data_IF_401585338859
#
_entry.id   IF_401585338859
#
_cell.length_a   1.000
_cell.length_b   1.000
_cell.length_c   1.000
_cell.angle_alpha   90.00
_cell.angle_beta   90.00
_cell.angle_gamma   90.00
#
_symmetry.space_group_name_H-M   'P 1'
#
loop_
_entity.id
_entity.type
_entity.pdbx_description
1 polymer ?
#
# COMPACT_ATOMS: atom_id res chain seq x y z
N UNK A 1 -21.57 25.78 -0.68
CA UNK A 1 -20.44 26.38 -1.15
C UNK A 1 -19.66 27.06 -0.37
N UNK A 2 -18.41 26.39 0.30
CA UNK A 2 -17.91 27.06 1.22
C UNK A 2 -16.33 27.03 0.52
N UNK A 3 -15.79 28.29 0.25
CA UNK A 3 -14.35 28.38 -0.20
C UNK A 3 -13.40 28.51 1.15
N UNK A 4 -12.99 27.20 1.52
CA UNK A 4 -11.35 27.25 2.21
C UNK A 4 -10.51 28.69 1.93
N UNK A 5 -10.07 29.18 2.68
CA UNK A 5 -9.17 30.18 2.80
C UNK A 5 -8.20 30.50 3.60
N UNK A 6 -7.31 30.89 3.39
CA UNK A 6 -6.63 31.78 5.06
C UNK A 6 -7.29 32.67 5.62
N UNK A 7 -6.94 32.88 6.67
CA UNK A 7 -7.21 34.11 7.71
C UNK A 7 -6.43 34.91 8.53
N UNK A 8 -6.33 35.98 7.98
CA UNK A 8 -5.31 36.88 8.58
C UNK A 8 -5.23 36.95 9.78
N UNK A 9 -4.25 36.55 10.51
CA UNK A 9 -3.77 36.55 12.09
C UNK A 9 -4.27 37.88 13.13
N UNK A 10 -4.23 39.09 11.99
CA UNK A 10 -4.66 40.40 13.25
C UNK A 10 -6.24 40.58 12.56
N UNK A 11 -6.43 40.82 11.15
CA UNK A 11 -7.88 41.98 11.42
C UNK A 11 -9.09 40.42 11.06
N UNK A 12 -8.66 39.18 11.28
CA UNK A 12 -9.37 37.82 11.26
C UNK A 12 -10.34 38.16 9.69
N UNK A 13 -9.99 38.23 9.15
CA UNK A 13 -10.54 38.84 7.35
C UNK A 13 -10.07 37.18 6.89
N UNK A 14 -10.77 36.54 5.92
CA UNK A 14 -10.73 35.74 5.27
C UNK A 14 -10.66 35.90 3.60
N UNK A 15 -9.30 35.45 3.55
CA UNK A 15 -8.48 35.77 2.36
C UNK A 15 -8.30 34.44 1.16
N UNK A 16 -8.72 34.27 0.30
CA UNK A 16 -8.15 33.46 -0.74
C UNK A 16 -6.39 33.59 -1.03
N UNK A 17 -5.94 32.62 -0.77
CA UNK A 17 -4.80 32.72 -0.92
C UNK A 17 -3.80 32.90 -2.78
N UNK A 18 -2.69 33.61 -3.07
CA UNK A 18 -2.67 33.67 -4.20
C UNK A 18 -1.43 31.97 -4.85
N UNK A 19 -2.03 32.28 -5.86
CA UNK A 19 -1.13 30.37 -6.45
C UNK A 19 0.00 30.38 -6.72
N UNK A 20 1.09 31.23 -6.28
CA UNK A 20 2.57 32.10 -6.35
C UNK A 20 2.87 30.89 -5.39
N UNK A 21 4.24 30.68 -5.42
CA UNK A 21 5.55 30.16 -4.83
C UNK A 21 5.91 30.84 -4.00
N UNK A 22 4.90 31.94 -3.36
CA UNK A 22 5.36 32.50 -2.08
C UNK A 22 4.83 31.79 -0.98
N UNK A 23 5.68 31.74 0.25
CA UNK A 23 5.64 31.47 1.61
C UNK A 23 4.81 32.06 2.57
N UNK A 24 4.25 33.07 1.86
CA UNK A 24 3.64 34.35 2.96
C UNK A 24 2.88 35.70 1.96
N UNK A 25 1.27 35.95 2.36
CA UNK A 25 0.85 36.59 1.40
C UNK A 25 0.40 38.02 2.33
N UNK A 26 0.26 39.18 1.67
CA UNK A 26 0.19 40.37 2.42
C UNK A 26 -1.48 40.11 2.43
N UNK A 27 -2.34 41.04 3.83
CA UNK A 27 -3.38 40.96 3.52
C UNK A 27 -3.87 42.16 3.06
N UNK A 28 -4.64 42.51 2.68
CA UNK A 28 -5.65 43.95 1.96
C UNK A 28 -5.95 44.61 2.69
N UNK A 29 -6.56 44.31 3.68
CA UNK A 29 -7.62 45.11 4.50
C UNK A 29 -6.58 45.92 5.64
N UNK A 30 -5.74 45.15 6.29
CA UNK A 30 -4.58 45.91 7.23
C UNK A 30 -3.51 45.45 7.16
N UNK A 31 -2.64 45.31 5.81
CA UNK A 31 -1.26 45.06 5.39
C UNK A 31 -0.35 44.24 5.81
N UNK A 32 -0.98 43.40 6.94
CA UNK A 32 -0.25 42.16 7.68
C UNK A 32 0.57 41.65 6.79
N UNK A 33 1.69 41.05 7.10
CA UNK A 33 2.21 39.66 6.30
C UNK A 33 1.44 38.40 7.19
N UNK A 34 1.29 37.10 7.01
CA UNK A 34 0.71 36.67 7.22
C UNK A 34 1.45 34.71 6.36
N UNK A 35 1.80 34.10 7.11
CA UNK A 35 2.07 32.41 6.83
C UNK A 35 1.58 32.17 5.27
N UNK A 36 1.61 31.23 4.44
CA UNK A 36 1.09 30.30 3.91
C UNK A 36 0.43 29.14 4.42
N UNK A 37 -0.74 28.70 5.53
CA UNK A 37 -0.67 27.36 5.73
C UNK A 37 0.22 26.32 5.25
N UNK A 38 0.63 24.79 6.21
CA UNK A 38 1.49 24.25 5.86
C UNK A 38 0.71 23.02 4.42
N UNK A 39 -0.76 23.38 4.65
CA UNK A 39 -1.75 22.56 3.78
C UNK A 39 -1.84 22.48 2.47
N UNK A 40 -1.37 24.31 2.15
CA UNK A 40 -1.52 24.53 0.92
C UNK A 40 -0.31 24.53 0.06
N UNK A 41 0.96 24.66 0.52
CA UNK A 41 2.11 24.19 0.17
C UNK A 41 2.24 22.95 -0.55
N UNK A 42 1.36 21.65 0.32
CA UNK A 42 1.06 20.39 -0.51
C UNK A 42 0.42 20.62 -1.64
N UNK A 43 -0.40 21.42 -2.03
CA UNK A 43 -0.98 21.31 -3.37
C UNK A 43 -0.29 21.69 -4.54
N UNK A 44 0.83 22.55 -4.64
CA UNK A 44 1.90 23.02 -5.28
C UNK A 44 2.57 21.73 -5.85
N UNK A 45 2.96 20.78 -5.02
CA UNK A 45 3.74 19.44 -5.48
C UNK A 45 2.71 18.48 -6.64
N UNK A 46 1.19 18.70 -6.24
CA UNK A 46 -0.25 18.10 -6.83
C UNK A 46 0.09 18.66 -8.28
N UNK A 47 0.35 20.26 -8.32
CA UNK A 47 0.26 20.45 -9.44
C UNK A 47 1.37 20.17 -10.74
N UNK A 48 2.98 20.23 -9.93
CA UNK A 48 3.50 18.95 -10.30
C UNK A 48 3.43 17.84 -10.79
N UNK A 49 2.73 17.32 -10.52
CA UNK A 49 2.02 15.69 -10.69
C UNK A 49 0.87 16.02 -12.07
N UNK A 50 -0.12 17.25 -11.81
CA UNK A 50 -0.73 16.86 -12.68
C UNK A 50 -0.11 17.57 -13.59
N UNK A 51 1.06 18.29 -13.94
CA UNK A 51 1.75 18.43 -15.10
C UNK A 51 2.68 17.44 -15.65
N UNK A 52 2.76 16.52 -15.01
CA UNK A 52 3.50 15.10 -15.44
C UNK A 52 1.67 14.43 -15.98
N UNK A 53 0.80 14.00 -15.71
CA UNK A 53 -0.05 13.45 -16.43
C UNK A 53 -0.57 14.54 -17.92
N UNK A 54 -0.60 15.68 -17.93
CA UNK A 54 -0.58 16.45 -18.73
C UNK A 54 0.36 15.65 -20.22
N UNK A 55 1.48 15.86 -20.03
CA UNK A 55 2.48 15.66 -20.81
C UNK A 55 2.40 13.97 -20.70
N UNK A 56 2.25 12.80 -19.83
CA UNK A 56 1.82 11.85 -20.31
C UNK A 56 0.51 11.80 -21.65
N UNK A 57 -0.58 12.32 -21.33
CA UNK A 57 -2.14 12.45 -22.53
C UNK A 57 -1.42 12.34 -23.87
N UNK A 58 -0.56 13.65 -24.08
CA UNK A 58 -0.23 14.13 -25.50
C UNK A 58 0.69 13.34 -25.81
N UNK A 59 1.61 12.07 -25.19
CA UNK A 59 2.36 11.08 -25.48
C UNK A 59 1.75 10.02 -26.37
N UNK A 60 0.68 9.47 -25.72
CA UNK A 60 -0.07 8.64 -25.93
C UNK A 60 -1.01 8.41 -27.28
N UNK A 61 -1.40 9.89 -27.78
CA UNK A 61 -2.06 10.11 -29.02
C UNK A 61 -1.67 9.93 -30.17
N UNK A 62 -0.68 9.07 -30.42
CA UNK A 62 -0.14 8.59 -31.83
C UNK A 62 0.31 7.23 -32.16
N UNK A 63 -0.88 6.88 -33.24
CA UNK A 63 -0.46 5.65 -33.67
C UNK A 63 -0.29 4.29 -33.00
N UNK A 64 -1.20 3.68 -33.14
CA UNK A 64 -1.66 2.62 -34.38
C UNK A 64 -2.81 1.27 -34.07
N UNK A 65 -3.57 1.03 -35.04
CA UNK A 65 -4.24 0.39 -34.81
C UNK A 65 -4.22 -0.77 -35.31
N UNK A 66 -4.39 -2.42 -35.15
CA UNK A 66 -4.94 -3.40 -35.00
C UNK A 66 -4.57 -4.54 -34.37
N UNK A 67 -5.53 -4.71 -33.46
CA UNK A 67 -5.11 -6.46 -32.93
C UNK A 67 -6.64 -6.27 -31.43
N UNK A 68 -7.45 -7.24 -31.71
CA UNK A 68 -8.71 -7.02 -31.30
C UNK A 68 -8.16 -6.88 -29.85
N UNK A 69 -8.69 -5.98 -29.04
CA UNK A 69 -8.87 -6.09 -27.59
C UNK A 69 -10.08 -6.31 -26.75
N UNK A 70 -10.28 -6.80 -26.19
CA UNK A 70 -11.32 -6.74 -25.15
C UNK A 70 -10.08 -6.51 -24.00
N UNK A 71 -11.63 -5.95 -22.75
CA UNK A 71 -10.38 -4.28 -21.86
C UNK A 71 -10.32 -5.25 -20.85
N UNK A 72 -8.70 -5.32 -20.68
CA UNK A 72 -8.11 -5.21 -20.13
C UNK A 72 -7.89 -6.11 -18.82
N UNK A 73 -7.66 -6.95 -18.55
CA UNK A 73 -7.00 -7.70 -17.37
C UNK A 73 -5.37 -6.89 -17.07
N UNK A 74 -5.25 -6.81 -15.92
CA UNK A 74 -4.03 -6.33 -15.46
C UNK A 74 -2.80 -6.99 -16.03
N UNK A 75 -2.71 -8.35 -15.92
CA UNK A 75 -1.90 -9.20 -16.27
C UNK A 75 -1.11 -9.42 -17.62
N UNK A 76 -0.07 -9.84 -17.77
CA UNK A 76 0.71 -9.55 -18.84
C UNK A 76 0.34 -11.23 -19.39
N UNK A 77 0.57 -11.40 -20.81
CA UNK A 77 -0.11 -13.05 -21.35
C UNK A 77 1.71 -13.26 -21.61
N UNK A 78 2.56 -14.36 -21.57
CA UNK A 78 1.64 -15.96 -20.20
C UNK A 78 1.24 -15.07 -18.91
N UNK A 79 0.48 -15.73 -18.18
CA UNK A 79 0.65 -15.10 -16.82
C UNK A 79 1.66 -15.60 -16.09
N UNK A 80 2.39 -13.97 -15.55
CA UNK A 80 3.20 -14.67 -14.39
C UNK A 80 3.51 -15.86 -13.63
N UNK A 81 2.19 -16.51 -13.28
CA UNK A 81 2.03 -18.10 -12.70
C UNK A 81 3.03 -19.02 -13.34
N UNK A 82 2.54 -18.88 -14.85
CA UNK A 82 2.70 -19.86 -15.97
C UNK A 82 4.77 -19.45 -16.20
N UNK A 83 5.18 -18.82 -16.13
CA UNK A 83 6.17 -18.44 -16.51
C UNK A 83 7.54 -19.13 -15.20
N UNK A 84 6.78 -19.28 -13.97
CA UNK A 84 7.91 -19.89 -12.94
C UNK A 84 8.30 -21.21 -12.96
N UNK A 85 8.39 -21.82 -14.25
CA UNK A 85 8.71 -23.15 -14.77
C UNK A 85 9.82 -23.81 -15.30
N UNK A 86 10.71 -22.21 -15.30
CA UNK A 86 12.21 -22.80 -16.41
C UNK A 86 13.29 -22.10 -15.57
N UNK A 87 14.33 -22.31 -14.77
CA UNK A 87 15.90 -22.54 -14.97
C UNK A 87 16.75 -22.31 -13.77
N UNK A 88 17.23 -23.68 -13.69
CA UNK A 88 17.95 -23.84 -12.34
C UNK A 88 19.17 -22.56 -12.67
N UNK A 89 19.62 -21.45 -13.15
CA UNK A 89 20.59 -20.79 -12.78
C UNK A 89 20.22 -19.39 -12.39
N UNK A 90 21.64 -19.32 -11.84
CA UNK A 90 21.56 -17.58 -11.20
C UNK A 90 21.05 -16.44 -12.49
N UNK A 91 19.86 -16.60 -12.29
CA UNK A 91 19.21 -15.05 -12.87
C UNK A 91 19.86 -14.15 -12.14
N UNK A 92 19.75 -12.90 -13.27
CA UNK A 92 20.28 -11.70 -12.03
C UNK A 92 18.79 -11.22 -11.13
N UNK A 93 19.96 -10.67 -9.86
CA UNK A 93 18.75 -10.11 -9.29
C UNK A 93 17.64 -9.26 -9.83
N UNK A 94 16.28 -9.74 -9.18
CA UNK A 94 14.93 -9.21 -9.86
C UNK A 94 14.06 -8.83 -9.16
N UNK A 95 13.10 -7.77 -9.42
CA UNK A 95 12.28 -7.21 -8.87
C UNK A 95 10.99 -7.74 -9.10
N UNK A 96 9.54 -8.48 -8.26
CA UNK A 96 8.86 -9.05 -8.50
C UNK A 96 7.50 -8.69 -7.61
N UNK A 97 6.47 -8.01 -8.23
CA UNK A 97 4.92 -7.85 -6.92
C UNK A 97 4.00 -8.65 -7.66
N UNK A 98 3.28 -9.06 -6.05
CA UNK A 98 2.09 -9.05 -6.26
C UNK A 98 1.68 -8.07 -5.47
N UNK A 99 0.30 -8.25 -6.13
CA UNK A 99 -0.64 -6.67 -5.61
C UNK A 99 -2.39 -7.01 -5.68
N UNK A 100 -2.72 -7.29 -4.70
CA UNK A 100 -4.07 -8.18 -4.42
C UNK A 100 -4.98 -6.79 -4.27
N UNK A 101 -6.70 -6.84 -4.82
CA UNK A 101 -7.17 -5.75 -4.60
C UNK A 101 -8.80 -6.43 -4.78
N UNK A 102 -9.02 -6.20 -3.57
CA UNK A 102 -10.59 -7.36 -3.42
C UNK A 102 -11.79 -5.90 -3.46
N UNK A 103 -12.38 -5.91 -3.99
CA UNK A 103 -13.77 -5.10 -4.21
C UNK A 103 -15.08 -5.43 -3.52
N UNK A 104 -15.59 -7.03 -2.91
CA UNK A 104 -16.30 -7.55 -2.44
C UNK A 104 -17.81 -7.53 -3.48
N UNK A 105 -18.66 -7.82 -2.77
CA UNK A 105 -20.34 -8.05 -3.72
C UNK A 105 -21.13 -7.56 -2.41
N UNK A 106 -22.22 -6.97 -3.07
CA UNK A 106 -23.41 -6.65 -1.89
C UNK A 106 -22.99 -5.47 -0.80
N UNK A 107 -23.26 -6.29 0.25
CA UNK A 107 -23.03 -5.06 1.53
C UNK A 107 -21.60 -4.78 2.01
N UNK A 108 -20.61 -5.55 1.59
CA UNK A 108 -19.50 -5.31 1.74
C UNK A 108 -18.20 -4.93 0.64
N UNK A 109 -19.08 -3.98 0.07
CA UNK A 109 -18.46 -3.09 -1.53
C UNK A 109 -18.03 -2.25 -1.18
N UNK A 110 -16.24 -2.41 -1.46
CA UNK A 110 -15.51 -1.14 -1.75
C UNK A 110 -15.07 -0.50 -3.06
N UNK A 111 -15.21 0.69 -2.91
CA UNK A 111 -14.77 1.72 -3.72
C UNK A 111 -13.29 2.17 -3.92
N UNK A 112 -13.00 2.57 -4.71
CA UNK A 112 -11.32 3.01 -4.96
C UNK A 112 -10.43 1.71 -5.15
N UNK A 113 -10.69 0.69 -4.80
CA UNK A 113 -9.70 -0.60 -4.68
C UNK A 113 -8.98 -1.03 -6.02
N UNK A 114 -10.06 -0.91 -7.27
CA UNK A 114 -9.37 -1.55 -8.52
C UNK A 114 -8.45 -0.53 -8.89
N UNK A 115 -8.68 1.47 -8.57
CA UNK A 115 -7.70 2.55 -8.49
C UNK A 115 -6.42 2.38 -7.85
N UNK A 116 -6.63 1.75 -6.76
CA UNK A 116 -5.83 1.59 -5.91
C UNK A 116 -4.43 0.61 -6.58
N UNK A 117 -4.67 -0.89 -6.42
CA UNK A 117 -4.17 -1.61 -7.64
C UNK A 117 -3.66 -0.93 -8.57
N UNK A 118 -4.31 -0.36 -9.91
CA UNK A 118 -4.07 0.51 -10.80
C UNK A 118 -2.84 1.33 -10.74
N UNK A 119 -3.18 2.28 -9.67
CA UNK A 119 -2.29 3.45 -9.58
C UNK A 119 -0.65 2.63 -8.70
N UNK A 120 -0.79 1.38 -8.28
CA UNK A 120 0.08 0.69 -7.63
C UNK A 120 1.01 0.56 -9.32
N UNK A 121 0.43 -0.72 -9.44
CA UNK A 121 0.99 -1.25 -10.79
C UNK A 121 1.49 -0.34 -11.26
N UNK A 122 0.88 0.75 -11.73
CA UNK A 122 2.17 1.75 -13.48
C UNK A 122 2.91 3.12 -12.27
N UNK A 123 2.60 3.00 -10.71
CA UNK A 123 4.06 3.37 -9.94
C UNK A 123 5.45 2.52 -10.09
N UNK A 124 4.88 1.07 -10.07
CA UNK A 124 6.09 0.18 -9.74
C UNK A 124 6.54 -0.19 -10.84
N UNK A 125 6.04 0.14 -12.43
CA UNK A 125 6.34 0.12 -13.54
C UNK A 125 7.54 1.45 -13.67
N UNK A 126 6.79 2.54 -13.92
CA UNK A 126 7.23 4.16 -14.36
C UNK A 126 8.15 4.12 -13.31
N UNK A 127 8.03 4.40 -11.85
CA UNK A 127 8.97 4.46 -11.21
C UNK A 127 10.39 3.72 -10.17
N UNK A 128 9.66 2.27 -9.93
CA UNK A 128 10.71 1.39 -9.84
C UNK A 128 11.07 0.74 -10.88
N UNK A 129 10.75 0.71 -11.75
CA UNK A 129 11.10 -0.22 -13.06
C UNK A 129 11.15 -1.77 -12.92
N UNK A 130 9.47 -2.31 -12.33
CA UNK A 130 9.54 -3.44 -12.51
C UNK A 130 8.90 -3.63 -13.80
N UNK A 131 9.45 -4.75 -14.19
CA UNK A 131 8.99 -5.67 -15.66
C UNK A 131 7.38 -5.94 -15.51
N UNK A 132 6.12 -5.67 -16.41
CA UNK A 132 5.43 -5.81 -16.04
C UNK A 132 4.85 -7.45 -15.89
N UNK A 133 5.75 -8.83 -17.06
CA UNK A 133 5.63 -9.86 -16.42
C UNK A 133 6.36 -9.98 -14.96
N UNK A 134 6.77 -9.58 -14.27
CA UNK A 134 7.01 -9.60 -12.79
C UNK A 134 6.11 -9.08 -11.55
N UNK A 135 4.74 -8.67 -12.39
CA UNK A 135 4.01 -7.96 -11.82
C UNK A 135 2.57 -9.42 -11.72
N UNK A 136 2.44 -10.03 -10.40
CA UNK A 136 1.04 -10.38 -10.46
C UNK A 136 0.08 -9.87 -9.89
N UNK A 137 -1.40 -9.95 -11.00
CA UNK A 137 -2.15 -9.23 -9.80
C UNK A 137 -3.55 -9.69 -9.89
N UNK A 138 -3.85 -9.59 -8.86
CA UNK A 138 -5.31 -10.77 -8.27
C UNK A 138 -6.45 -9.59 -8.21
N UNK A 139 -7.37 -9.71 -8.41
CA UNK A 139 -8.93 -9.17 -8.58
C UNK A 139 -10.18 -9.80 -8.85
N UNK A 140 -11.05 -9.20 -8.37
CA UNK A 140 -12.28 -9.97 -8.47
C UNK A 140 -12.80 -9.83 -10.18
N UNK A 141 -12.59 -8.77 -10.57
CA UNK A 141 -12.82 -8.08 -11.47
C UNK A 141 -12.08 -8.95 -12.79
N UNK A 142 -11.11 -9.70 -12.62
CA UNK A 142 -10.27 -11.00 -13.55
C UNK A 142 -11.46 -12.24 -14.32
N UNK A 143 -11.26 -12.23 -15.26
CA UNK A 143 -11.65 -13.36 -15.78
C UNK A 143 -11.60 -14.76 -16.20
N UNK A 144 -9.99 -14.93 -15.76
CA UNK A 144 -9.45 -16.09 -15.60
C UNK A 144 -9.66 -16.34 -14.00
N UNK A 145 -10.21 -17.66 -13.32
CA UNK A 145 -10.14 -18.09 -11.96
C UNK A 145 -9.26 -17.62 -10.61
N UNK A 146 -8.24 -18.27 -11.30
CA UNK A 146 -6.50 -18.18 -10.70
C UNK A 146 -5.95 -16.95 -10.53
N UNK A 147 -6.42 -16.10 -10.94
CA UNK A 147 -6.39 -14.63 -10.94
C UNK A 147 -7.50 -13.91 -10.19
N UNK A 148 -8.51 -14.54 -9.72
CA UNK A 148 -9.66 -14.23 -8.38
C UNK A 148 -8.97 -13.78 -6.38
N UNK A 149 -8.85 -13.14 -6.22
CA UNK A 149 -8.03 -13.29 -4.92
C UNK A 149 -8.95 -14.02 -4.12
N UNK A 150 -8.87 -15.42 -4.36
CA UNK A 150 -9.92 -16.07 -3.04
C UNK A 150 -8.87 -16.69 -2.10
N UNK A 151 -9.10 -17.22 -1.18
CA UNK A 151 -7.78 -17.77 0.28
C UNK A 151 -7.01 -18.59 -0.09
N UNK A 152 -7.51 -19.50 -1.06
CA UNK A 152 -6.77 -20.14 -2.06
C UNK A 152 -5.61 -19.49 -2.92
N UNK A 153 -5.90 -18.79 -3.89
CA UNK A 153 -5.31 -18.37 -5.19
C UNK A 153 -4.60 -17.34 -4.41
N UNK A 154 -4.97 -16.45 -3.54
CA UNK A 154 -3.60 -15.84 -2.53
C UNK A 154 -2.83 -16.47 -1.85
N UNK A 155 -2.98 -17.63 -1.27
CA UNK A 155 -1.79 -18.25 -0.63
C UNK A 155 -0.84 -18.74 -1.65
N UNK A 156 -1.07 -19.13 -2.63
CA UNK A 156 -0.52 -19.64 -3.76
C UNK A 156 0.31 -18.47 -4.20
N UNK A 157 -0.65 -17.60 -4.28
CA UNK A 157 0.30 -16.37 -4.42
C UNK A 157 1.40 -15.94 -4.23
N UNK A 158 1.07 -15.67 -2.78
CA UNK A 158 2.33 -15.52 -1.66
C UNK A 158 3.49 -16.48 -1.98
N UNK A 159 3.35 -17.44 -2.07
CA UNK A 159 4.34 -18.82 -2.16
C UNK A 159 4.87 -18.76 -3.53
N UNK A 160 4.22 -17.79 -4.74
CA UNK A 160 5.05 -17.27 -5.83
C UNK A 160 5.77 -16.41 -5.88
N UNK A 161 5.19 -15.56 -4.91
CA UNK A 161 5.93 -13.90 -4.67
C UNK A 161 7.47 -14.37 -4.08
N UNK A 162 7.36 -15.42 -3.35
CA UNK A 162 9.01 -16.06 -2.48
C UNK A 162 9.83 -16.97 -3.71
N UNK A 163 9.12 -18.20 -4.41
CA UNK A 163 9.74 -18.36 -5.33
C UNK A 163 11.17 -18.36 -5.88
N UNK A 164 11.99 -19.06 -5.60
CA UNK A 164 13.33 -18.50 -5.96
C UNK A 164 13.97 -17.32 -5.58
N UNK A 165 13.44 -16.75 -4.87
CA UNK A 165 13.81 -15.46 -4.27
C UNK A 165 15.64 -15.71 -4.19
N UNK A 166 16.19 -14.76 -4.22
CA UNK A 166 17.77 -15.26 -3.90
C UNK A 166 18.52 -13.76 -3.55
N UNK A 167 19.50 -13.35 -3.14
CA UNK A 167 20.33 -11.89 -2.60
C UNK A 167 20.11 -11.07 -3.71
N UNK A 168 20.30 -9.96 -3.54
CA UNK A 168 19.35 -8.49 -3.99
C UNK A 168 17.88 -8.16 -4.75
N UNK A 169 17.02 -9.58 -4.43
CA UNK A 169 16.33 -9.16 -5.37
C UNK A 169 15.08 -8.16 -3.96
N UNK A 170 13.97 -7.61 -4.68
CA UNK A 170 13.17 -6.51 -4.42
C UNK A 170 11.90 -7.05 -4.52
N UNK A 171 11.15 -7.37 -3.08
CA UNK A 171 9.75 -7.73 -3.62
C UNK A 171 8.88 -6.60 -3.01
N UNK A 172 7.72 -6.70 -3.64
CA UNK A 172 6.18 -6.18 -3.37
C UNK A 172 5.23 -6.81 -3.19
N UNK A 173 4.75 -6.66 -1.69
CA UNK A 173 3.39 -6.94 -1.22
C UNK A 173 2.41 -5.91 -0.87
N UNK A 174 1.38 -6.16 -1.92
CA UNK A 174 0.35 -4.94 -2.17
C UNK A 174 -1.09 -5.60 -1.59
N UNK A 175 -1.53 -5.11 -0.68
CA UNK A 175 -3.14 -5.94 -0.47
C UNK A 175 -4.17 -4.24 -0.08
N UNK A 176 -4.95 -4.33 -0.93
CA UNK A 176 -6.16 -3.24 -0.83
C UNK A 176 -7.51 -3.74 -0.37
N UNK A 177 -8.33 -3.66 0.53
CA UNK A 177 -9.23 -4.67 0.54
C UNK A 177 -9.83 -4.57 2.54
N UNK A 178 -10.48 -5.24 2.43
CA UNK A 178 -10.83 -5.19 4.03
C UNK A 178 -10.23 -6.43 4.87
N UNK A 179 -9.90 -5.25 5.72
CA UNK A 179 -9.10 -6.20 6.99
C UNK A 179 -9.85 -6.08 8.76
N UNK A 180 -10.08 -7.55 9.18
CA UNK A 180 -10.85 -7.53 10.24
C UNK A 180 -9.54 -8.20 11.66
N UNK A 181 -9.83 -7.55 12.99
CA UNK A 181 -9.11 -7.95 13.42
C UNK A 181 -10.18 -9.35 14.55
N UNK A 182 -9.05 -10.36 14.80
CA UNK A 182 -10.49 -11.68 15.51
C UNK A 182 -9.33 -12.32 16.96
N UNK A 183 -9.61 -12.54 17.75
CA UNK A 183 -9.19 -13.27 19.55
C UNK A 183 -7.82 -14.24 18.63
N UNK A 184 -6.58 -13.62 19.12
CA UNK A 184 -5.71 -14.35 19.42
C UNK A 184 -5.99 -16.31 19.98
N UNK A 185 -5.55 -16.88 19.14
CA UNK A 185 -5.94 -18.21 19.50
C UNK A 185 -4.11 -19.34 20.41
N UNK A 186 -3.26 -18.65 19.44
CA UNK A 186 -1.89 -19.18 20.02
C UNK A 186 -1.30 -18.36 20.62
N UNK A 187 -1.46 -17.18 21.07
CA UNK A 187 -0.93 -16.23 21.92
C UNK A 187 0.30 -15.52 21.87
N UNK A 188 0.80 -15.65 20.19
CA UNK A 188 1.56 -15.32 19.71
C UNK A 188 1.48 -13.40 19.05
N UNK A 189 0.62 -12.80 19.81
CA UNK A 189 0.09 -11.39 19.75
C UNK A 189 0.18 -10.76 21.28
N UNK A 190 0.91 -9.75 20.98
CA UNK A 190 1.12 -8.79 22.21
C UNK A 190 -0.25 -8.41 22.87
N UNK A 191 -1.11 -7.86 21.86
CA UNK A 191 -2.27 -7.29 22.74
C UNK A 191 -3.46 -8.15 22.46
N UNK A 192 -2.87 -9.50 22.18
CA UNK A 192 -4.19 -10.82 22.08
C UNK A 192 -5.04 -10.63 20.92
N UNK A 193 -5.09 -9.83 20.09
CA UNK A 193 -5.84 -9.65 19.01
C UNK A 193 -4.62 -10.09 17.59
N UNK A 194 -5.10 -11.11 16.81
CA UNK A 194 -4.78 -11.07 15.42
C UNK A 194 -5.00 -10.33 14.45
N UNK A 195 -4.56 -9.51 13.58
CA UNK A 195 -4.93 -9.37 12.19
C UNK A 195 -5.43 -10.07 10.78
N UNK A 196 -6.15 -10.03 10.62
CA UNK A 196 -6.90 -10.23 9.35
C UNK A 196 -6.72 -9.67 7.62
N UNK A 197 -6.83 -10.55 6.70
CA UNK A 197 -7.58 -9.89 5.20
C UNK A 197 -8.15 -11.17 5.10
N UNK A 198 -9.33 -9.95 4.49
CA UNK A 198 -10.31 -10.59 3.56
C UNK A 198 -10.38 -11.07 2.57
N UNK A 199 -10.56 -12.34 2.43
CA UNK A 199 -10.40 -12.56 0.07
C UNK A 199 -11.77 -12.28 0.30
N UNK A 200 -12.28 -12.61 -1.38
CA UNK A 200 -13.39 -12.21 -2.06
C UNK A 200 -14.36 -13.33 -1.15
N UNK A 201 -14.18 -14.95 -0.80
CA UNK A 201 -14.60 -15.92 -0.26
C UNK A 201 -14.44 -15.87 1.35
N UNK A 202 -14.52 -14.80 1.49
CA UNK A 202 -14.25 -14.75 3.16
C UNK A 202 -15.36 -15.42 4.47
N UNK A 203 -16.24 -15.49 3.27
CA UNK A 203 -18.06 -15.95 4.24
C UNK A 203 -18.10 -17.07 4.15
N UNK A 204 -17.38 -18.08 3.41
CA UNK A 204 -17.16 -19.46 2.99
C UNK A 204 -15.83 -20.16 3.48
N UNK A 205 -14.54 -19.39 2.93
CA UNK A 205 -13.16 -19.80 3.49
C UNK A 205 -12.68 -19.23 4.62
N UNK A 206 -13.57 -18.58 5.64
CA UNK A 206 -12.87 -17.33 6.46
C UNK A 206 -12.14 -16.66 5.84
N UNK A 207 -11.01 -15.51 7.12
CA UNK A 207 -10.33 -14.92 6.68
C UNK A 207 -8.77 -15.83 6.29
N UNK A 208 -7.79 -14.71 5.70
CA UNK A 208 -6.06 -15.08 6.06
C UNK A 208 -5.66 -14.59 7.30
N UNK A 209 -5.36 -14.90 8.29
CA UNK A 209 -4.78 -14.50 9.49
C UNK A 209 -2.99 -14.27 8.92
N UNK A 210 -2.55 -12.65 9.36
CA UNK A 210 -1.42 -12.67 9.89
C UNK A 210 -0.22 -13.57 9.91
N UNK A 211 -0.33 -14.42 10.75
CA UNK A 211 0.32 -15.91 10.91
C UNK A 211 0.74 -16.74 9.48
N UNK A 212 -0.32 -16.76 8.77
CA UNK A 212 -0.43 -17.18 7.22
C UNK A 212 0.67 -16.17 6.16
N UNK A 213 0.19 -15.08 6.58
CA UNK A 213 0.90 -14.43 5.68
C UNK A 213 2.23 -14.48 6.04
N UNK A 214 2.82 -13.80 7.56
CA UNK A 214 4.04 -14.19 8.25
C UNK A 214 4.69 -15.21 7.62
N UNK A 215 4.34 -16.56 7.49
CA UNK A 215 4.84 -17.51 7.33
C UNK A 215 5.00 -17.96 6.10
N UNK A 216 4.15 -17.51 5.16
CA UNK A 216 4.55 -17.39 3.59
C UNK A 216 5.69 -16.39 3.20
N UNK A 217 5.24 -15.10 3.96
CA UNK A 217 6.58 -14.07 3.14
C UNK A 217 7.40 -13.46 3.92
N UNK A 218 7.36 -13.49 5.18
CA UNK A 218 8.46 -12.90 5.81
C UNK A 218 9.67 -14.05 6.75
N UNK A 219 9.28 -15.24 7.00
CA UNK A 219 9.47 -16.33 7.49
C UNK A 219 10.49 -17.01 6.51
N UNK A 220 10.37 -17.08 5.37
CA UNK A 220 11.52 -17.55 4.11
C UNK A 220 12.20 -16.60 3.65
N UNK A 221 11.81 -14.94 3.83
CA UNK A 221 13.10 -14.26 3.22
C UNK A 221 14.26 -14.40 4.20
N UNK A 222 15.49 -14.12 2.81
CA UNK A 222 16.56 -15.25 2.89
C UNK A 222 17.66 -13.32 3.01
N UNK A 223 18.62 -14.29 3.63
CA UNK A 223 19.70 -12.71 3.42
C UNK A 223 19.58 -11.72 2.39
N UNK A 224 19.89 -10.90 2.36
CA UNK A 224 19.97 -9.78 0.90
C UNK A 224 18.69 -9.28 0.42
N UNK A 225 17.57 -10.14 0.83
CA UNK A 225 16.37 -10.05 -0.26
C UNK A 225 15.70 -9.00 0.83
N UNK A 226 15.17 -8.12 0.33
CA UNK A 226 14.01 -7.02 0.64
C UNK A 226 12.63 -7.48 0.09
N UNK A 227 11.63 -7.07 1.35
CA UNK A 227 10.10 -7.12 0.78
C UNK A 227 9.48 -5.68 1.08
N UNK A 228 8.85 -5.07 0.53
CA UNK A 228 8.45 -4.07 1.07
C UNK A 228 6.79 -4.29 0.75
N UNK A 229 6.28 -4.56 2.06
CA UNK A 229 4.85 -4.52 1.94
C UNK A 229 3.70 -3.32 2.27
N UNK A 230 3.03 -3.32 1.57
CA UNK A 230 1.63 -2.28 1.88
C UNK A 230 0.38 -2.79 1.84
N UNK A 231 0.11 -2.34 3.03
CA UNK A 231 -1.44 -2.80 3.49
C UNK A 231 -2.51 -1.75 3.46
N UNK A 232 -3.44 -1.85 2.17
CA UNK A 232 -3.98 -0.67 2.38
C UNK A 232 -5.86 -1.33 3.21
N UNK A 233 -5.57 -1.75 4.41
CA UNK A 233 -6.90 -2.24 5.20
C UNK A 233 -7.31 -1.81 6.55
N UNK A 234 -8.74 -1.87 6.96
CA UNK A 234 -8.54 -1.41 8.29
C UNK A 234 -7.62 -2.39 9.24
N UNK A 235 -7.50 -2.15 10.69
CA UNK A 235 -6.90 -2.85 10.80
C UNK A 235 -5.49 -3.85 10.76
N UNK A 236 -4.84 -3.00 10.01
CA UNK A 236 -3.43 -3.94 9.71
C UNK A 236 -2.07 -3.31 9.68
N UNK A 237 -1.85 -2.65 11.18
CA UNK A 237 -0.83 -2.02 10.97
C UNK A 237 0.07 -2.94 11.61
N UNK A 238 -0.58 -4.48 11.97
CA UNK A 238 0.71 -5.24 12.35
C UNK A 238 0.27 -6.99 11.43
N UNK A 239 -0.27 -6.72 9.90
CA UNK A 239 -0.76 -7.83 9.63
C UNK A 239 0.38 -8.57 8.95
N UNK A 240 1.43 -8.23 9.26
CA UNK A 240 2.99 -9.12 8.91
C UNK A 240 3.35 -9.45 9.91
N UNK A 241 2.81 -9.10 11.19
CA UNK A 241 3.66 -9.75 12.55
C UNK A 241 5.18 -9.06 12.89
N UNK A 242 5.80 -8.15 12.41
CA UNK A 242 7.27 -7.70 12.37
C UNK A 242 7.61 -7.37 14.12
N UNK A 243 8.50 -7.97 14.31
CA UNK A 243 8.90 -7.17 15.89
C UNK A 243 9.54 -6.32 16.23
N UNK A 244 9.17 -5.49 15.01
CA UNK A 244 9.20 -3.55 15.19
C UNK A 244 8.21 -2.86 14.50
N UNK A 245 7.65 -2.27 15.60
CA UNK A 245 6.60 -0.98 15.14
C UNK A 245 7.22 0.05 14.84
N UNK A 246 6.71 1.30 14.44
CA UNK A 246 7.09 3.01 14.27
C UNK A 246 5.22 3.54 14.74
N UNK A 247 4.67 3.88 15.33
CA UNK A 247 3.79 4.78 15.36
C UNK A 247 4.29 6.16 14.88
N UNK A 248 3.80 7.28 14.03
CA UNK A 248 4.36 8.07 13.81
C UNK A 248 3.11 9.19 14.73
N UNK A 249 2.47 8.70 15.01
CA UNK A 249 1.45 9.57 15.65
C UNK A 249 1.66 10.16 17.16
N UNK A 250 2.21 9.15 18.10
CA UNK A 250 2.51 9.05 19.30
C UNK A 250 3.41 10.82 19.75
N UNK A 251 4.51 10.46 18.45
CA UNK A 251 5.34 11.54 18.30
C UNK A 251 4.80 12.83 18.62
N UNK A 252 3.46 13.24 18.44
CA UNK A 252 2.96 14.83 18.35
C UNK A 252 2.34 14.95 19.41
N UNK A 253 2.02 13.96 20.77
CA UNK A 253 1.68 14.38 22.01
C UNK A 253 3.35 14.82 22.90
N UNK A 254 4.35 14.33 22.59
CA UNK A 254 5.44 14.49 23.36
C UNK A 254 6.54 15.40 22.60
N UNK A 255 6.26 16.78 22.08
CA UNK A 255 6.82 17.77 21.19
C UNK A 255 7.56 18.25 22.72
N UNK A 256 8.28 18.02 23.81
CA UNK A 256 8.82 18.32 24.91
C UNK A 256 9.75 17.56 25.69
N UNK A 257 9.93 16.40 25.25
CA UNK A 257 11.64 15.86 25.14
C UNK A 257 12.01 15.83 23.95
N UNK A 258 13.45 15.30 23.82
CA UNK A 258 14.08 15.10 22.55
C UNK A 258 14.34 13.63 22.51
N UNK A 259 13.27 13.13 21.92
CA UNK A 259 13.21 11.44 21.94
C UNK A 259 12.79 10.92 20.45
N UNK A 260 14.12 11.31 19.92
CA UNK A 260 13.50 11.23 18.17
C UNK A 260 13.79 9.57 18.08
N UNK A 261 13.06 8.78 17.50
CA UNK A 261 13.03 7.58 17.11
C UNK A 261 13.01 6.40 18.31
N UNK A 262 11.85 6.17 18.39
CA UNK A 262 11.36 4.76 19.34
C UNK A 262 10.43 3.94 18.31
N UNK A 263 11.44 2.96 17.84
CA UNK A 263 10.53 1.64 17.54
C UNK A 263 10.32 1.42 18.66
N UNK A 264 8.79 0.35 17.99
CA UNK A 264 8.61 -0.77 19.64
C UNK A 264 8.88 -2.13 19.23
N UNK A 265 9.16 -2.79 20.42
CA UNK A 265 8.92 -4.32 20.18
C UNK A 265 7.43 -4.45 20.16
N UNK A 266 7.26 -5.18 19.44
CA UNK A 266 5.79 -6.09 19.19
C UNK A 266 6.26 -7.44 19.34
N UNK A 267 7.00 -7.83 20.42
CA UNK A 267 7.04 -9.29 20.48
C UNK A 267 5.98 -9.93 21.75
N UNK A 268 5.54 -10.80 21.64
CA UNK A 268 4.35 -11.09 23.04
C UNK A 268 4.98 -11.59 24.37
N UNK A 269 4.46 -11.26 25.26
CA UNK A 269 5.11 -11.56 26.51
C UNK A 269 5.63 -12.73 27.14
N UNK A 270 4.91 -13.74 26.49
CA UNK A 270 5.28 -15.22 25.89
C UNK A 270 6.70 -15.69 25.32
N UNK A 271 7.27 -14.28 24.58
CA UNK A 271 8.74 -14.71 24.44
C UNK A 271 8.92 -15.79 23.34
N UNK A 272 7.55 -16.28 22.77
CA UNK A 272 7.78 -17.94 21.98
C UNK A 272 7.68 -17.39 20.52
N UNK A 273 6.86 -16.48 20.38
CA UNK A 273 6.83 -16.01 18.79
C UNK A 273 8.04 -15.47 17.23
N UNK A 274 8.39 -16.49 16.82
CA UNK A 274 9.02 -15.80 15.42
C UNK A 274 8.09 -15.21 14.79
N UNK A 275 8.85 -13.48 15.03
CA UNK A 275 8.36 -11.84 14.74
C UNK A 275 9.62 -11.26 13.29
N UNK A 276 10.28 -12.54 13.31
CA UNK A 276 11.56 -11.97 12.26
C UNK A 276 11.77 -12.86 11.26
N UNK A 277 12.73 -12.38 9.93
CA UNK A 277 12.50 -13.21 8.89
C UNK A 277 14.17 -14.03 9.17
N UNK A 278 14.25 -14.82 8.28
CA UNK A 278 15.51 -15.57 7.74
C UNK A 278 16.68 -14.72 6.99
N UNK A 279 16.53 -13.50 7.70
CA UNK A 279 17.71 -12.81 7.51
C UNK A 279 17.74 -11.88 6.72
N UNK A 280 16.37 -11.59 5.63
CA UNK A 280 16.41 -10.83 4.77
C UNK A 280 15.84 -9.43 5.20
N UNK A 281 15.19 -8.39 4.81
CA UNK A 281 14.56 -7.31 5.38
C UNK A 281 13.22 -7.23 4.71
N UNK A 282 12.47 -6.99 5.66
CA UNK A 282 11.05 -6.94 5.55
C UNK A 282 10.63 -5.23 6.07
N UNK A 283 9.58 -4.71 5.18
CA UNK A 283 9.12 -3.26 5.73
C UNK A 283 7.70 -3.78 4.94
N UNK A 284 7.11 -2.87 6.69
CA UNK A 284 5.58 -3.11 6.26
C UNK A 284 4.95 -1.33 6.38
N UNK A 285 4.44 -0.91 5.36
CA UNK A 285 3.39 0.06 5.39
C UNK A 285 2.09 0.07 5.26
N UNK A 286 1.20 0.36 6.97
CA UNK A 286 -0.15 0.25 6.91
C UNK A 286 -0.63 1.82 6.65
N UNK A 287 -2.12 1.83 6.34
CA UNK A 287 -2.90 3.13 6.39
C UNK A 287 -3.47 3.13 7.36
N UNK A 288 -3.82 2.76 8.50
CA UNK A 288 -4.39 2.49 9.71
C UNK A 288 -3.10 1.99 10.65
N UNK A 289 -3.95 2.91 12.21
CA UNK A 289 -3.34 2.13 13.38
C UNK A 289 -4.46 0.80 13.80
N UNK A 290 -4.00 -0.39 14.36
CA UNK A 290 -4.47 -1.57 14.69
C UNK A 290 -6.40 -1.22 15.61
N UNK A 291 -6.05 0.09 15.77
CA UNK A 291 -7.19 0.48 16.67
C UNK A 291 -7.89 1.49 15.78
N UNK A 292 -7.98 1.86 14.23
CA UNK A 292 -8.73 2.45 13.46
C UNK A 292 -9.30 1.95 12.46
N UNK A 293 -10.52 2.33 12.32
CA UNK A 293 -11.71 1.66 11.40
C UNK A 293 -11.38 2.62 9.78
N UNK A 294 -10.66 2.35 8.72
CA UNK A 294 -10.37 2.86 7.52
C UNK A 294 -11.66 3.44 6.87
N UNK A 295 -11.78 4.96 6.71
CA UNK A 295 -12.60 5.56 5.90
C UNK A 295 -12.59 5.77 4.96
N UNK A 296 -13.44 5.14 4.14
CA UNK A 296 -14.20 5.32 2.82
C UNK A 296 -13.34 6.72 1.81
N UNK A 297 -12.61 6.71 1.18
CA UNK A 297 -12.07 7.94 0.48
C UNK A 297 -13.28 7.93 -0.49
N UNK A 298 -14.50 9.02 -0.16
CA UNK A 298 -15.34 9.62 -0.69
C UNK A 298 -14.55 10.71 -2.03
N UNK A 299 -14.04 10.01 -2.98
CA UNK A 299 -13.74 11.11 -4.16
C UNK A 299 -15.04 11.76 -4.39
N UNK A 300 -15.30 13.12 -4.48
CA UNK A 300 -16.18 14.25 -4.84
C UNK A 300 -15.77 14.97 -5.93
#
# INVERSE_FOLDING_TARGET
MVARGAVCSKCKHRLSVPTTNSTEFKCPTCNMMNPVPLYEQRRNSDRSIKKLIVKVKEKISGNDLTSSKNPDSLNKKPSPLEISGSSSETRPAGKRALLIGVIYKSEHKLKGTINDVKSMREFLILNCGFKEENILVLTDQEIEPELVPTKKDILESLEWLMKGCQAGDSLVFYFSGHGVSQPDFDGDERDGISETICPVDFITEGMIVDNDIKSAIVWPLKNGVTLHAIVDACHSGTVLDLEHVYNRQELKMHISSCNRNKWEDNSPPSGNARKHSDGGLAISLSACLDNQVAADTTVR
#
